data_IF_101595610220
#
_entry.id   IF_101595610220
#
_cell.length_a   1.000
_cell.length_b   1.000
_cell.length_c   1.000
_cell.angle_alpha   90.00
_cell.angle_beta   90.00
_cell.angle_gamma   90.00
#
_symmetry.space_group_name_H-M   'P 1'
#
loop_
_entity.id
_entity.type
_entity.pdbx_description
1 polymer ?
#
# COMPACT_ATOMS: atom_id res chain seq x y z
N UNK A 1 4.30 4.87 16.95
CA UNK A 1 4.28 4.61 15.76
C UNK A 1 2.55 4.47 15.34
N UNK A 2 2.21 5.19 14.53
CA UNK A 2 0.66 5.33 13.67
C UNK A 2 0.73 4.32 12.66
N UNK A 3 -0.25 3.69 12.96
CA UNK A 3 -0.52 2.72 12.11
C UNK A 3 -1.68 2.72 11.34
N UNK A 4 -1.60 2.58 9.84
CA UNK A 4 -3.18 2.08 9.11
C UNK A 4 -4.02 1.12 9.18
N UNK A 5 -5.19 1.10 8.97
CA UNK A 5 -6.32 -0.24 8.53
C UNK A 5 -5.48 -0.77 7.57
N UNK A 6 -6.22 -2.22 7.35
CA UNK A 6 -5.97 -2.38 5.89
C UNK A 6 -6.93 -1.88 4.89
N UNK A 7 -7.73 -0.90 5.18
CA UNK A 7 -9.08 -0.18 4.30
C UNK A 7 -7.91 1.06 3.89
N UNK A 8 -7.18 1.41 4.81
CA UNK A 8 -5.99 2.36 4.38
C UNK A 8 -5.00 2.18 3.74
N UNK A 9 -4.58 0.96 3.62
CA UNK A 9 -3.71 0.29 3.02
C UNK A 9 -3.97 0.25 1.24
N UNK A 10 -5.25 -0.32 1.42
CA UNK A 10 -5.95 0.02 -0.07
C UNK A 10 -6.21 1.21 -0.98
N UNK A 11 -6.28 2.11 0.02
CA UNK A 11 -7.07 3.67 -0.25
C UNK A 11 -5.67 3.81 -0.73
N UNK A 12 -4.66 3.81 0.00
CA UNK A 12 -3.22 4.51 -0.56
C UNK A 12 -3.08 4.11 -1.82
N UNK A 13 -3.22 2.25 -1.66
CA UNK A 13 -2.46 1.70 -3.46
C UNK A 13 -3.66 2.47 -4.57
N UNK A 14 -5.10 2.81 -4.79
CA UNK A 14 -5.47 3.27 -5.35
C UNK A 14 -5.27 4.60 -5.56
N UNK A 15 -5.18 5.55 -4.76
CA UNK A 15 -4.39 6.71 -5.19
C UNK A 15 -2.72 6.50 -5.52
N UNK A 16 -2.42 5.67 -5.63
CA UNK A 16 -0.88 5.82 -6.01
C UNK A 16 -0.88 5.25 -7.38
N UNK A 17 -1.94 4.76 -7.93
CA UNK A 17 -2.12 4.45 -9.46
C UNK A 17 -2.12 2.82 -9.34
N UNK A 18 -1.96 2.15 -8.13
CA UNK A 18 -1.89 0.38 -8.43
C UNK A 18 -3.37 -0.33 -9.18
N UNK A 19 -2.98 -1.23 -9.52
CA UNK A 19 -3.96 -1.95 -10.54
C UNK A 19 -4.54 -3.32 -9.63
N UNK A 20 -5.29 -3.05 -9.25
CA UNK A 20 -6.18 -3.87 -8.76
C UNK A 20 -6.58 -5.04 -9.45
N UNK A 21 -6.33 -6.47 -8.64
CA UNK A 21 -6.35 -7.50 -9.43
C UNK A 21 -7.26 -8.14 -8.25
N UNK A 22 -8.05 -9.57 -9.47
CA UNK A 22 -8.68 -10.89 -8.27
C UNK A 22 -8.21 -11.72 -8.82
N UNK A 23 -8.00 -12.86 -7.80
CA UNK A 23 -7.77 -14.06 -8.05
C UNK A 23 -8.53 -15.25 -7.33
N UNK A 24 -9.39 -15.99 -7.07
CA UNK A 24 -9.82 -17.26 -6.14
C UNK A 24 -10.27 -16.90 -5.29
N UNK A 25 -11.17 -15.46 -5.07
CA UNK A 25 -11.97 -14.92 -4.22
C UNK A 25 -10.86 -13.96 -3.41
N UNK A 26 -9.23 -13.53 -4.01
CA UNK A 26 -8.15 -12.61 -2.81
C UNK A 26 -8.25 -11.37 -3.73
N UNK A 27 -8.32 -10.18 -2.91
CA UNK A 27 -7.69 -9.14 -3.80
C UNK A 27 -6.58 -8.95 -3.48
N UNK A 28 -5.72 -8.11 -4.42
CA UNK A 28 -4.60 -7.55 -4.54
C UNK A 28 -4.22 -6.62 -5.48
N UNK A 29 -3.15 -6.11 -5.08
CA UNK A 29 -2.59 -4.43 -5.81
C UNK A 29 -1.47 -4.67 -6.47
N UNK A 30 -1.22 -4.57 -7.69
CA UNK A 30 0.00 -4.61 -8.49
C UNK A 30 0.70 -3.38 -8.41
N UNK A 31 1.63 -2.57 -9.13
CA UNK A 31 2.39 -1.47 -9.39
C UNK A 31 3.73 -2.29 -9.95
N UNK A 32 4.00 -1.72 -11.73
CA UNK A 32 5.21 -1.35 -11.88
C UNK A 32 6.24 -0.49 -11.92
N UNK A 33 6.96 -0.53 -11.46
CA UNK A 33 8.04 0.53 -11.53
C UNK A 33 8.50 1.42 -13.12
N UNK A 34 9.14 2.46 -13.05
CA UNK A 34 9.37 2.89 -14.24
C UNK A 34 11.03 1.72 -14.67
N UNK A 35 11.46 1.22 -13.70
CA UNK A 35 12.69 0.35 -14.05
C UNK A 35 12.50 -1.02 -14.12
N UNK A 36 11.07 -1.35 -14.22
CA UNK A 36 10.42 -2.78 -14.57
C UNK A 36 10.06 -3.20 -12.88
N UNK A 37 10.45 -3.02 -12.26
CA UNK A 37 10.52 -3.47 -10.86
C UNK A 37 8.40 -3.68 -10.21
N UNK A 38 8.47 -4.86 -10.19
CA UNK A 38 7.03 -5.21 -9.79
C UNK A 38 6.55 -5.07 -8.24
N UNK A 39 6.09 -3.84 -7.78
CA UNK A 39 5.40 -4.22 -6.40
C UNK A 39 4.32 -5.52 -6.39
N UNK A 40 3.85 -5.57 -5.14
CA UNK A 40 2.58 -6.20 -5.32
C UNK A 40 2.35 -6.50 -3.55
N UNK A 41 1.28 -5.83 -3.16
CA UNK A 41 0.62 -6.23 -1.95
C UNK A 41 -0.67 -6.76 -1.91
N UNK A 42 -1.41 -7.35 -0.81
CA UNK A 42 -2.78 -7.74 -0.59
C UNK A 42 -3.43 -7.66 0.20
N UNK A 43 -4.97 -7.26 0.08
CA UNK A 43 -5.75 -7.02 1.09
C UNK A 43 -6.11 -8.36 2.36
N UNK A 44 -5.86 -7.85 3.46
CA UNK A 44 -6.35 -8.79 4.13
C UNK A 44 -7.92 -8.57 4.50
N UNK A 45 -8.50 -9.72 5.34
CA UNK A 45 -10.02 -9.97 5.60
C UNK A 45 -10.23 -9.29 6.38
N UNK A 46 -9.46 -8.80 7.43
CA UNK A 46 -9.28 -7.88 8.88
C UNK A 46 -9.33 -6.23 8.20
N UNK A 47 -10.62 -5.81 7.14
CA UNK A 47 -9.55 -4.62 6.69
C UNK A 47 -9.93 -3.27 7.73
N UNK A 48 -10.56 -3.21 8.47
CA UNK A 48 -11.13 -2.41 9.94
C UNK A 48 -10.27 -2.30 11.22
N UNK A 49 -9.07 -3.64 11.00
CA UNK A 49 -8.17 -3.39 12.26
C UNK A 49 -6.75 -2.71 11.56
N UNK A 50 -6.51 -1.77 12.90
CA UNK A 50 -4.72 -1.42 12.65
C UNK A 50 -4.16 -2.97 12.48
N UNK A 51 -3.12 -2.32 11.70
CA UNK A 51 -1.82 -3.69 12.02
C UNK A 51 -0.97 -3.31 12.83
N UNK A 52 -0.04 -3.94 13.26
CA UNK A 52 1.14 -4.43 14.27
C UNK A 52 2.06 -3.10 13.64
N UNK A 53 2.71 -1.99 14.45
CA UNK A 53 4.34 -1.39 13.73
C UNK A 53 4.87 -2.17 12.90
N UNK A 54 5.31 -3.28 13.57
CA UNK A 54 6.70 -4.15 12.69
C UNK A 54 6.41 -4.94 11.05
N UNK A 55 4.56 -4.95 11.13
CA UNK A 55 3.78 -5.55 9.92
C UNK A 55 3.91 -4.36 9.61
N UNK A 56 3.63 -3.05 9.11
CA UNK A 56 3.42 -1.60 9.02
C UNK A 56 4.67 -1.69 8.17
N UNK A 57 5.93 -1.42 8.55
CA UNK A 57 7.18 -1.06 8.49
C UNK A 57 7.73 -2.36 7.53
N UNK A 58 7.38 -3.32 7.69
CA UNK A 58 7.70 -4.33 6.63
C UNK A 58 6.94 -4.33 5.29
N UNK A 59 5.24 -3.62 5.23
CA UNK A 59 4.82 -3.45 4.51
C UNK A 59 5.89 -2.20 3.48
N UNK A 60 5.62 -1.12 4.12
CA UNK A 60 6.57 -0.15 3.69
C UNK A 60 7.68 -0.41 2.67
N UNK A 61 8.30 -1.58 3.27
CA UNK A 61 9.63 -1.61 2.70
C UNK A 61 9.92 -2.23 1.60
N UNK A 62 8.86 -3.56 1.85
CA UNK A 62 9.29 -4.73 1.16
C UNK A 62 8.10 -4.36 -0.25
N UNK A 63 6.73 -4.19 0.46
CA UNK A 63 5.79 -4.10 -0.60
C UNK A 63 5.75 -2.56 -1.23
N UNK A 64 5.16 -1.53 -0.37
CA UNK A 64 4.79 -0.50 -1.06
C UNK A 64 6.12 0.32 -1.64
N UNK A 65 7.49 -0.07 -1.17
CA UNK A 65 8.68 0.80 -1.34
C UNK A 65 8.39 2.34 -1.10
N UNK A 66 7.75 2.97 -0.15
CA UNK A 66 7.44 4.04 0.64
C UNK A 66 8.20 4.07 2.24
N UNK A 67 8.33 5.61 2.46
CA UNK A 67 8.65 6.11 3.49
C UNK A 67 7.24 6.06 4.48
N UNK A 68 7.06 5.88 5.77
CA UNK A 68 6.33 6.26 6.44
C UNK A 68 5.09 7.65 6.00
N UNK A 69 6.50 9.00 5.79
CA UNK A 69 5.73 10.34 5.50
C UNK A 69 5.21 10.16 4.22
N UNK A 70 5.64 9.11 3.60
CA UNK A 70 4.95 9.46 2.22
C UNK A 70 3.58 8.37 2.13
N UNK A 71 4.19 7.57 2.33
CA UNK A 71 2.48 7.14 2.65
C UNK A 71 1.44 7.76 3.57
N UNK A 72 1.61 8.60 4.43
CA UNK A 72 0.71 9.18 4.74
C UNK A 72 0.45 10.52 4.40
N UNK A 73 1.06 11.18 3.67
CA UNK A 73 0.93 11.80 3.15
C UNK A 73 0.26 11.72 1.74
N UNK A 74 0.42 10.83 0.91
CA UNK A 74 -0.76 10.21 0.10
C UNK A 74 -1.71 10.42 0.66
N UNK A 75 -2.02 9.84 1.56
CA UNK A 75 -3.08 9.70 2.04
C UNK A 75 -4.28 10.86 2.38
N UNK A 76 -3.19 11.99 2.87
CA UNK A 76 -3.66 13.24 3.17
C UNK A 76 -4.08 14.18 1.78
N UNK A 77 -3.24 14.12 1.59
CA UNK A 77 -3.19 14.88 0.14
C UNK A 77 -3.99 14.60 -0.86
N UNK A 78 -4.55 12.94 -1.59
CA UNK A 78 -5.25 12.11 -2.03
C UNK A 78 -4.17 12.09 -3.73
N UNK A 79 -2.80 12.87 -3.58
CA UNK A 79 -1.93 12.36 -4.52
C UNK A 79 -0.62 11.27 -4.66
N UNK A 80 -0.71 11.25 -6.02
CA UNK A 80 0.32 9.84 -5.79
C UNK A 80 1.50 9.80 -5.18
N UNK A 81 2.45 8.75 -5.28
CA UNK A 81 3.62 9.15 -4.28
C UNK A 81 4.85 9.68 -5.38
N UNK A 82 5.73 10.43 -5.14
CA UNK A 82 6.98 10.80 -6.29
C UNK A 82 7.88 9.85 -5.55
N UNK A 83 8.67 9.01 -6.66
CA UNK A 83 9.58 8.20 -6.37
C UNK A 83 10.87 8.13 -7.26
N UNK A 84 10.68 9.80 -7.65
CA UNK A 84 12.27 10.17 -8.16
C UNK A 84 12.73 10.30 -7.36
#
# INVERSE_FOLDING_TARGET
MRTPTWAQVERFCRIDGWAEKRRSGHVFFERVLPDGTLLQTHRSFSSRKTMSPGRFKAILRYQLRVTEAQFWRALDTREPVDRT
#
